data_IF_234449388159
#
_entry.id   IF_234449388159
#
_cell.length_a   1.000
_cell.length_b   1.000
_cell.length_c   1.000
_cell.angle_alpha   90.00
_cell.angle_beta   90.00
_cell.angle_gamma   90.00
#
_symmetry.space_group_name_H-M   'P 1'
#
loop_
_entity.id
_entity.type
_entity.pdbx_description
1 polymer ?
#
# COMPACT_ATOMS: atom_id res chain seq x y z
N UNK A 1 -0.83 -31.11 -80.31
CA UNK A 1 -1.90 -31.42 -79.87
C UNK A 1 -1.98 -31.79 -78.71
N UNK A 2 -3.45 -31.59 -78.17
CA UNK A 2 -3.92 -31.84 -76.68
C UNK A 2 -3.28 -31.49 -75.45
N UNK A 3 -3.62 -30.55 -75.11
CA UNK A 3 -4.38 -30.34 -73.59
C UNK A 3 -5.00 -31.31 -72.60
N UNK A 4 -4.68 -30.88 -71.32
CA UNK A 4 -5.26 -31.38 -70.14
C UNK A 4 -4.14 -31.20 -68.65
N UNK A 5 -4.85 -29.79 -68.23
CA UNK A 5 -5.41 -29.43 -66.90
C UNK A 5 -5.18 -29.89 -65.81
N UNK A 6 -4.84 -29.22 -64.76
CA UNK A 6 -5.46 -28.66 -63.93
C UNK A 6 -4.73 -29.63 -62.37
N UNK A 7 -4.71 -29.45 -61.33
CA UNK A 7 -4.81 -29.63 -59.97
C UNK A 7 -3.97 -29.37 -59.11
N UNK A 8 -4.19 -27.92 -58.45
CA UNK A 8 -4.69 -27.58 -57.29
C UNK A 8 -3.54 -28.73 -56.47
N UNK A 9 -2.55 -28.49 -55.20
CA UNK A 9 -2.62 -27.52 -54.34
C UNK A 9 -2.50 -28.24 -53.17
N UNK A 10 -1.65 -27.59 -52.09
CA UNK A 10 -1.18 -28.04 -51.04
C UNK A 10 -0.15 -28.24 -51.03
N UNK A 11 0.75 -27.39 -50.66
CA UNK A 11 2.36 -27.09 -49.78
C UNK A 11 2.01 -27.40 -48.02
N UNK A 12 2.00 -27.89 -47.30
CA UNK A 12 2.09 -28.39 -46.07
C UNK A 12 3.17 -28.43 -45.98
N UNK A 13 3.87 -27.14 -45.34
CA UNK A 13 4.91 -26.95 -44.43
C UNK A 13 4.65 -27.43 -42.72
N UNK A 14 5.11 -28.22 -42.23
CA UNK A 14 5.10 -28.73 -40.69
C UNK A 14 6.15 -27.85 -40.43
N UNK A 15 6.01 -26.80 -39.76
CA UNK A 15 6.41 -26.30 -38.44
C UNK A 15 6.47 -26.58 -37.47
N UNK A 16 7.02 -27.87 -37.20
CA UNK A 16 7.17 -27.87 -35.61
C UNK A 16 7.97 -27.49 -34.97
N UNK A 17 7.12 -26.33 -34.36
CA UNK A 17 7.98 -25.63 -33.47
C UNK A 17 7.34 -26.44 -31.89
N UNK A 18 9.10 -26.76 -31.71
CA UNK A 18 10.08 -27.91 -30.68
C UNK A 18 9.40 -26.62 -29.91
N UNK A 19 8.49 -26.55 -28.75
CA UNK A 19 8.80 -25.76 -27.13
C UNK A 19 9.40 -26.61 -26.31
N UNK A 20 10.71 -25.74 -26.21
CA UNK A 20 11.37 -26.12 -24.85
C UNK A 20 10.52 -25.53 -23.81
N UNK A 21 10.19 -26.18 -23.34
CA UNK A 21 9.26 -26.06 -21.60
C UNK A 21 10.48 -26.10 -20.94
N UNK A 22 11.00 -25.07 -20.70
CA UNK A 22 11.77 -24.90 -19.55
C UNK A 22 11.49 -24.80 -18.47
N UNK A 23 11.64 -26.34 -17.87
CA UNK A 23 11.11 -26.41 -16.34
C UNK A 23 11.72 -25.56 -15.18
N UNK A 24 10.90 -24.67 -15.18
CA UNK A 24 11.88 -23.98 -13.60
C UNK A 24 11.69 -25.07 -12.79
N UNK A 25 12.73 -25.19 -11.80
CA UNK A 25 12.75 -26.24 -10.69
C UNK A 25 12.26 -24.68 -9.94
N UNK A 26 11.16 -24.16 -9.27
CA UNK A 26 11.26 -24.01 -8.08
C UNK A 26 11.64 -24.38 -6.62
N UNK A 27 13.03 -23.91 -6.64
CA UNK A 27 13.96 -24.53 -5.42
C UNK A 27 12.57 -24.41 -4.32
N UNK A 28 13.16 -25.59 -3.78
CA UNK A 28 12.19 -26.15 -2.19
C UNK A 28 12.51 -24.94 -1.55
N UNK A 29 11.64 -24.37 -0.67
CA UNK A 29 11.67 -23.34 -0.01
C UNK A 29 12.90 -23.98 1.46
N UNK A 30 13.84 -23.73 1.87
CA UNK A 30 14.64 -24.25 2.85
C UNK A 30 13.78 -23.48 3.47
N UNK A 31 13.01 -23.70 4.79
CA UNK A 31 12.99 -22.67 6.12
C UNK A 31 13.51 -21.85 6.38
N UNK A 32 14.12 -20.60 5.83
CA UNK A 32 15.17 -19.82 6.10
C UNK A 32 14.83 -19.37 7.25
N UNK A 33 16.06 -19.60 8.54
CA UNK A 33 15.82 -19.16 9.74
C UNK A 33 15.44 -17.87 9.97
N UNK A 34 14.15 -17.63 10.22
CA UNK A 34 13.67 -16.11 10.70
C UNK A 34 14.49 -15.32 11.81
N UNK A 35 15.64 -14.37 10.52
CA UNK A 35 16.52 -13.50 11.29
C UNK A 35 16.31 -12.30 12.46
N UNK A 36 16.93 -11.63 13.56
CA UNK A 36 16.51 -10.48 13.67
C UNK A 36 16.81 -9.16 13.02
N UNK A 37 16.11 -8.64 13.00
CA UNK A 37 16.15 -7.36 11.69
C UNK A 37 18.14 -6.82 11.77
N UNK A 38 18.97 -6.98 12.68
CA UNK A 38 20.07 -5.93 13.02
C UNK A 38 20.65 -7.41 12.38
N UNK A 39 20.29 -8.56 12.08
CA UNK A 39 21.09 -9.10 11.21
C UNK A 39 20.69 -10.02 9.64
N UNK A 40 20.19 -9.18 9.15
CA UNK A 40 19.22 -8.61 7.80
C UNK A 40 20.36 -8.34 6.89
N UNK A 41 21.30 -8.92 6.01
CA UNK A 41 21.75 -8.68 4.74
C UNK A 41 20.73 -7.48 3.81
N UNK A 42 21.00 -6.68 3.04
CA UNK A 42 20.09 -6.00 2.03
C UNK A 42 19.81 -7.03 1.21
N UNK A 43 20.25 -7.88 0.69
CA UNK A 43 19.51 -9.18 0.03
C UNK A 43 18.55 -9.74 0.42
N UNK A 44 19.11 -9.93 2.16
CA UNK A 44 17.61 -10.88 2.82
C UNK A 44 16.64 -10.14 2.45
N UNK A 45 16.59 -8.76 2.89
CA UNK A 45 15.90 -7.53 2.97
C UNK A 45 14.66 -7.81 1.43
N UNK A 46 15.46 -7.39 0.73
CA UNK A 46 14.69 -7.61 -0.58
C UNK A 46 14.25 -8.87 -0.82
N UNK A 47 14.78 -10.20 -0.49
CA UNK A 47 13.76 -11.30 -0.55
C UNK A 47 12.70 -10.86 0.29
N UNK A 48 12.83 -10.33 1.35
CA UNK A 48 12.02 -10.43 2.53
C UNK A 48 10.37 -9.46 1.92
N UNK A 49 10.96 -8.53 1.29
CA UNK A 49 9.85 -7.85 0.69
C UNK A 49 9.03 -8.11 -0.79
N UNK A 50 9.95 -8.90 -1.31
CA UNK A 50 9.44 -9.96 -2.36
C UNK A 50 8.39 -10.84 -1.83
N UNK A 51 8.74 -11.90 -0.57
CA UNK A 51 7.70 -12.40 -0.18
C UNK A 51 6.34 -12.15 0.39
N UNK A 52 6.77 -10.58 0.88
CA UNK A 52 5.57 -10.02 1.30
C UNK A 52 4.45 -9.39 0.71
N UNK A 53 5.10 -9.06 -0.53
CA UNK A 53 4.75 -8.41 -1.46
C UNK A 53 4.75 -7.14 -1.07
N UNK A 54 5.80 -6.19 -0.72
CA UNK A 54 6.21 -5.12 -0.36
C UNK A 54 6.47 -3.99 -1.57
N UNK A 55 5.62 -3.14 -1.83
CA UNK A 55 6.03 -1.86 -2.55
C UNK A 55 6.88 -0.87 -2.36
N UNK A 56 7.21 -0.11 -3.20
CA UNK A 56 8.12 1.24 -2.77
C UNK A 56 7.88 2.18 -2.28
N UNK A 57 6.32 2.03 -2.18
CA UNK A 57 4.83 3.24 -2.12
C UNK A 57 5.10 2.85 0.05
N UNK A 58 4.94 1.67 0.40
CA UNK A 58 4.84 0.74 1.33
C UNK A 58 5.91 1.32 2.50
N UNK A 59 7.48 1.39 1.65
CA UNK A 59 8.53 1.69 1.72
C UNK A 59 8.73 3.07 2.53
N UNK A 60 8.35 3.74 1.66
CA UNK A 60 8.28 5.48 1.58
C UNK A 60 7.39 6.26 2.84
N UNK A 61 6.15 4.77 2.93
CA UNK A 61 5.13 5.48 3.98
C UNK A 61 5.66 4.94 5.28
N UNK A 62 6.30 4.07 5.92
CA UNK A 62 6.79 3.71 6.98
C UNK A 62 8.09 4.14 7.34
N UNK A 63 9.00 5.16 6.17
CA UNK A 63 9.82 6.40 6.32
C UNK A 63 8.84 7.79 7.16
N UNK A 64 7.89 8.14 6.37
CA UNK A 64 7.06 9.32 6.35
C UNK A 64 7.15 10.50 5.06
N UNK A 65 7.99 9.16 4.11
CA UNK A 65 8.29 10.25 2.82
C UNK A 65 7.07 10.62 1.76
N UNK A 66 6.22 9.65 2.47
CA UNK A 66 4.81 10.08 1.64
C UNK A 66 4.26 11.31 2.19
N UNK A 67 3.42 11.91 1.56
CA UNK A 67 2.44 12.93 2.04
C UNK A 67 1.50 12.50 3.01
N UNK A 68 1.05 13.54 4.18
CA UNK A 68 0.11 13.22 5.25
C UNK A 68 -1.16 12.83 4.27
N UNK A 69 -1.90 11.64 5.23
CA UNK A 69 -3.20 10.85 4.82
C UNK A 69 -4.29 12.23 3.89
N UNK A 70 -4.28 13.23 4.60
CA UNK A 70 -4.82 14.65 4.57
C UNK A 70 -4.15 15.52 3.72
N UNK A 71 -3.01 15.51 3.14
CA UNK A 71 -2.66 16.26 2.21
C UNK A 71 -3.20 15.79 0.81
N UNK A 72 -3.76 17.53 0.14
CA UNK A 72 -4.11 17.82 -0.18
C UNK A 72 -5.97 17.81 -0.28
N UNK A 73 -6.54 17.39 0.80
CA UNK A 73 -7.88 17.71 1.39
C UNK A 73 -7.89 19.33 1.70
N UNK A 74 -7.64 20.33 1.03
CA UNK A 74 -8.01 21.65 1.17
C UNK A 74 -8.46 21.81 3.42
N UNK A 75 -7.26 21.50 4.23
CA UNK A 75 -6.93 22.35 5.00
C UNK A 75 -6.54 23.72 4.80
N UNK A 76 -7.29 24.83 4.10
CA UNK A 76 -7.47 25.85 4.23
C UNK A 76 -6.62 26.35 5.09
N UNK A 77 -5.78 26.32 5.46
CA UNK A 77 -4.61 27.12 6.49
C UNK A 77 -5.11 28.76 6.71
N UNK A 78 -5.95 29.49 6.19
CA UNK A 78 -6.69 30.43 6.49
C UNK A 78 -8.04 30.36 6.96
N UNK A 79 -8.36 28.89 7.05
CA UNK A 79 -10.06 28.41 7.62
C UNK A 79 -10.61 27.85 9.08
N UNK A 80 -10.46 28.37 9.82
CA UNK A 80 -10.49 27.15 11.67
C UNK A 80 -12.38 27.24 10.80
N UNK A 81 -11.83 25.59 11.26
CA UNK A 81 -13.62 24.70 11.64
C UNK A 81 -13.57 24.35 12.81
N UNK A 82 -14.71 25.00 13.73
CA UNK A 82 -15.09 24.37 14.68
C UNK A 82 -15.92 22.55 14.70
N UNK A 83 -15.41 21.87 14.91
CA UNK A 83 -16.55 20.61 14.90
C UNK A 83 -17.15 20.18 16.68
N UNK A 84 -18.55 19.99 16.08
CA UNK A 84 -19.94 19.49 17.25
C UNK A 84 -20.40 18.37 16.87
N UNK A 85 -21.05 17.73 17.90
CA UNK A 85 -21.57 16.75 17.47
C UNK A 85 -22.78 17.10 16.29
N UNK A 86 -23.84 17.90 16.14
CA UNK A 86 -24.98 17.77 15.44
C UNK A 86 -24.65 18.86 14.27
N UNK A 87 -23.17 19.79 14.18
CA UNK A 87 -23.06 20.96 13.59
C UNK A 87 -23.25 22.55 13.63
N UNK A 88 -24.02 22.29 15.50
CA UNK A 88 -24.37 23.85 15.84
C UNK A 88 -23.60 23.63 16.81
N UNK A 89 -23.02 25.39 17.10
CA UNK A 89 -22.89 25.63 18.29
C UNK A 89 -23.99 26.23 19.46
N UNK A 90 -23.98 26.42 20.67
CA UNK A 90 -25.06 27.06 21.77
C UNK A 90 -24.90 27.88 21.57
N UNK A 91 -25.45 29.44 21.60
CA UNK A 91 -25.19 30.73 21.23
C UNK A 91 -24.67 31.35 22.80
N UNK A 92 -24.67 30.74 23.63
CA UNK A 92 -23.54 30.82 25.02
C UNK A 92 -21.91 30.43 24.42
N UNK A 93 -22.16 29.43 24.05
CA UNK A 93 -20.59 28.94 23.12
C UNK A 93 -20.54 30.05 21.88
N UNK A 94 -21.02 30.36 21.22
CA UNK A 94 -20.74 31.13 20.00
C UNK A 94 -20.35 32.15 20.09
N UNK A 95 -20.63 33.11 21.51
CA UNK A 95 -19.86 34.60 21.77
C UNK A 95 -19.15 34.10 22.31
N UNK A 96 -18.44 33.15 23.22
CA UNK A 96 -17.07 32.71 23.51
C UNK A 96 -16.02 32.99 21.99
N UNK A 97 -16.35 31.91 21.01
CA UNK A 97 -15.58 31.16 20.11
C UNK A 97 -15.51 32.07 19.06
N UNK A 98 -16.53 33.39 19.14
CA UNK A 98 -16.23 34.68 18.10
C UNK A 98 -14.88 35.07 18.32
N UNK A 99 -14.89 35.56 19.54
CA UNK A 99 -13.37 35.90 19.40
C UNK A 99 -12.38 35.45 19.00
N UNK A 100 -12.18 33.87 19.24
CA UNK A 100 -11.11 33.16 18.35
C UNK A 100 -11.29 33.30 17.27
N UNK A 101 -12.66 33.39 16.33
CA UNK A 101 -12.80 33.11 15.01
C UNK A 101 -12.75 32.01 14.53
N UNK A 102 -13.64 31.72 13.79
CA UNK A 102 -13.98 30.38 12.81
C UNK A 102 -14.88 30.13 11.63
N UNK A 103 -14.69 29.81 10.47
CA UNK A 103 -15.30 30.39 9.36
C UNK A 103 -16.38 29.40 9.17
N UNK A 104 -16.03 27.92 9.80
CA UNK A 104 -17.41 27.29 9.68
C UNK A 104 -17.59 26.45 10.94
N UNK A 105 -18.84 25.85 10.92
CA UNK A 105 -18.99 24.81 12.30
C UNK A 105 -20.03 23.13 11.56
N UNK A 106 -18.94 22.26 11.42
CA UNK A 106 -19.33 21.02 11.14
C UNK A 106 -20.07 20.52 12.02
N UNK A 107 -20.72 19.11 11.17
CA UNK A 107 -20.64 18.20 12.23
C UNK A 107 -20.00 16.95 12.40
N UNK A 108 -19.66 15.94 13.45
CA UNK A 108 -18.61 14.98 13.47
C UNK A 108 -18.81 14.25 12.39
N UNK A 109 -20.25 13.33 11.89
CA UNK A 109 -20.67 13.01 10.88
C UNK A 109 -20.02 13.46 9.20
N UNK A 110 -20.47 15.03 9.00
CA UNK A 110 -19.34 15.68 7.96
C UNK A 110 -17.87 15.52 8.23
N UNK A 111 -17.22 15.82 9.62
CA UNK A 111 -15.93 15.44 9.53
C UNK A 111 -15.47 14.18 9.48
N UNK A 112 -16.12 13.06 9.83
CA UNK A 112 -15.50 11.80 9.33
C UNK A 112 -15.64 11.73 8.23
N UNK A 113 -16.85 11.81 7.20
CA UNK A 113 -16.96 11.96 5.57
C UNK A 113 -15.77 12.75 5.38
N UNK A 114 -15.60 13.60 5.76
CA UNK A 114 -14.12 14.12 5.07
C UNK A 114 -12.85 13.67 5.29
N UNK A 115 -12.72 12.86 6.77
CA UNK A 115 -11.74 12.23 6.65
C UNK A 115 -11.52 10.48 5.68
N UNK A 116 -12.54 9.74 5.92
CA UNK A 116 -13.15 8.76 5.29
C UNK A 116 -12.72 9.01 3.51
N UNK A 117 -13.17 9.71 2.99
CA UNK A 117 -12.56 10.72 1.30
C UNK A 117 -11.22 10.69 1.72
N UNK A 118 -10.45 11.23 2.13
CA UNK A 118 -9.20 11.74 2.39
C UNK A 118 -8.23 10.14 2.10
N UNK A 119 -8.72 9.52 2.99
CA UNK A 119 -8.37 7.85 3.07
C UNK A 119 -8.53 7.21 1.75
N UNK A 120 -9.74 7.03 1.51
CA UNK A 120 -9.91 6.20 0.34
C UNK A 120 -9.13 7.22 -0.94
N UNK A 121 -8.88 8.68 -1.40
CA UNK A 121 -8.33 9.01 -2.37
C UNK A 121 -6.60 8.61 -1.94
N UNK A 122 -5.57 8.52 -0.78
CA UNK A 122 -4.83 7.94 -0.56
C UNK A 122 -4.59 6.42 -0.94
N UNK A 123 -5.61 6.01 -0.49
CA UNK A 123 -5.64 4.27 -0.83
C UNK A 123 -5.14 3.98 -2.37
N UNK A 124 -6.22 5.17 -3.30
CA UNK A 124 -6.22 4.96 -4.52
C UNK A 124 -4.90 5.36 -4.95
N UNK A 125 -4.52 6.96 -4.60
CA UNK A 125 -3.64 7.13 -5.41
C UNK A 125 -1.97 6.61 -5.06
N UNK A 126 -1.82 5.84 -3.57
CA UNK A 126 -0.13 5.30 -3.24
C UNK A 126 -0.53 3.85 -2.73
N UNK A 127 -1.41 3.08 -2.94
CA UNK A 127 -1.95 1.79 -2.74
C UNK A 127 -1.95 1.47 -0.94
N UNK A 128 -1.57 2.49 -0.55
CA UNK A 128 -1.49 1.92 1.40
C UNK A 128 -2.91 2.71 2.40
N UNK A 129 -3.20 2.01 2.75
CA UNK A 129 -4.27 1.66 4.03
C UNK A 129 -3.88 2.28 4.88
N UNK A 130 -3.49 3.72 5.72
CA UNK A 130 -2.86 4.41 6.58
C UNK A 130 -3.22 4.06 7.79
N UNK A 131 -4.19 3.62 8.08
CA UNK A 131 -4.72 2.56 9.08
C UNK A 131 -4.32 1.34 9.61
N UNK A 132 -3.94 0.71 8.40
CA UNK A 132 -2.86 -0.57 8.45
C UNK A 132 -1.73 -0.83 7.44
N UNK A 133 -1.05 -0.15 7.61
CA UNK A 133 -0.24 -0.40 6.99
C UNK A 133 0.66 -1.41 6.96
N UNK A 134 0.89 -2.05 6.06
CA UNK A 134 2.15 -3.36 5.79
C UNK A 134 3.20 -3.24 6.38
N UNK A 135 4.00 -2.42 6.52
CA UNK A 135 5.14 -1.98 6.28
C UNK A 135 5.32 -1.20 7.23
N UNK A 136 6.05 -1.28 8.71
CA UNK A 136 6.47 -0.44 9.91
C UNK A 136 8.11 -0.14 9.89
N UNK A 137 8.21 0.78 10.71
CA UNK A 137 9.42 1.39 11.50
C UNK A 137 9.79 0.50 12.48
N UNK A 138 10.87 -0.29 12.27
CA UNK A 138 11.49 -1.02 13.65
C UNK A 138 12.85 -1.44 13.61
N UNK A 139 13.67 -0.59 14.79
CA UNK A 139 14.80 -0.33 14.35
C UNK A 139 15.67 0.65 13.30
N UNK A 140 15.17 1.49 13.01
CA UNK A 140 15.45 1.92 11.70
C UNK A 140 15.34 1.84 9.87
N UNK A 141 14.07 0.29 10.14
CA UNK A 141 14.93 -0.31 9.09
C UNK A 141 13.24 -1.27 8.97
N UNK A 142 12.69 -0.43 7.63
CA UNK A 142 11.18 -0.82 7.37
C UNK A 142 10.87 -2.47 7.00
N UNK A 143 10.27 -2.63 7.63
CA UNK A 143 9.79 -4.46 7.69
C UNK A 143 8.37 -4.60 7.94
N UNK A 144 8.03 -5.97 6.79
CA UNK A 144 6.60 -6.52 6.80
C UNK A 144 6.13 -6.66 8.46
N UNK A 145 4.85 -6.44 8.91
CA UNK A 145 4.39 -6.44 10.30
C UNK A 145 4.60 -7.75 10.40
N UNK A 146 3.44 -8.70 9.12
CA UNK A 146 3.71 -10.26 8.87
C UNK A 146 5.37 -10.57 9.47
N UNK A 147 6.28 -10.24 9.07
CA UNK A 147 7.53 -10.79 9.39
C UNK A 147 8.11 -10.79 10.69
N UNK A 148 7.51 -9.46 11.61
CA UNK A 148 7.90 -9.06 12.85
C UNK A 148 7.07 -10.02 13.91
N UNK A 149 5.69 -10.55 12.82
CA UNK A 149 4.77 -11.27 13.89
C UNK A 149 5.17 -12.70 13.90
N UNK A 150 6.27 -13.42 12.77
CA UNK A 150 6.33 -14.14 12.66
C UNK A 150 7.45 -14.55 13.43
N UNK A 151 8.54 -13.48 13.78
CA UNK A 151 9.98 -13.56 14.53
C UNK A 151 9.26 -13.54 16.14
N UNK A 152 8.48 -12.81 16.24
CA UNK A 152 8.12 -13.09 18.18
C UNK A 152 7.26 -14.26 18.37
N UNK A 153 6.72 -14.78 17.26
CA UNK A 153 6.02 -16.16 17.36
C UNK A 153 6.98 -17.16 17.55
N UNK A 154 8.10 -17.70 16.89
CA UNK A 154 9.42 -18.46 17.02
C UNK A 154 10.51 -17.95 17.92
N UNK A 155 9.56 -17.05 19.00
CA UNK A 155 10.62 -16.43 20.26
C UNK A 155 12.34 -16.28 19.69
N UNK A 156 12.27 -15.90 18.79
CA UNK A 156 13.57 -15.02 18.25
C UNK A 156 13.05 -13.52 17.96
N UNK A 157 12.65 -13.42 18.90
CA UNK A 157 12.51 -11.73 19.19
C UNK A 157 11.74 -11.47 20.58
N UNK A 158 11.82 -10.62 21.52
CA UNK A 158 11.15 -10.47 22.61
C UNK A 158 10.47 -8.84 22.45
N UNK A 159 9.44 -7.88 21.90
CA UNK A 159 8.99 -6.81 22.29
C UNK A 159 9.59 -5.97 23.42
N UNK A 160 10.49 -4.96 23.48
CA UNK A 160 10.94 -4.15 24.76
C UNK A 160 9.61 -3.16 24.58
#
# INVERSE_FOLDING_TARGET
MKKIRSLIGVLLVLVMLGSVVSATVIPKQRDALLKPPEKLTERELQTIYKKYNVTENDIKFAKGELPYVMAGTILDGSKRVIVTEDGKLPERVKKKVKSIGYDLVISKKEAIKISEKAKQEYIKKYGIDPDNPKVVMYNGIPLPKEYINELIKKGNYKPT
#
